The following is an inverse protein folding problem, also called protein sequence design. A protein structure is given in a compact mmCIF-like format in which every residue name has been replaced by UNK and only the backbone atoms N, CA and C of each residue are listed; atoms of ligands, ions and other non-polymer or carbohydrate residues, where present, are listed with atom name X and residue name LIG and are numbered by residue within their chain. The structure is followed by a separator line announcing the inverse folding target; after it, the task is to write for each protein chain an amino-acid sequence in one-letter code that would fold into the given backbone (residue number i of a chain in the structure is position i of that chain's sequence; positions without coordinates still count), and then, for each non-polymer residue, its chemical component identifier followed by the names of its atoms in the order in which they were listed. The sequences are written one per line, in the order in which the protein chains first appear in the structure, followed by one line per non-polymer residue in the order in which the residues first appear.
data_IF_392455990125
#
_entry.id   IF_392455990125
#
_cell.length_a   1.000
_cell.length_b   1.000
_cell.length_c   1.000
_cell.angle_alpha   90.00
_cell.angle_beta   90.00
_cell.angle_gamma   90.00
#
_symmetry.space_group_name_H-M   'P 1'
#
loop_
_entity.id
_entity.type
_entity.pdbx_description
1 polymer ?
#
# COMPACT_ATOMS: atom_id res chain seq x y z
N UNK A 1 -13.93 -19.22 5.96
CA UNK A 1 -14.32 -18.32 6.77
C UNK A 1 -13.50 -17.07 7.34
N UNK A 2 -13.21 -16.26 6.65
CA UNK A 2 -12.22 -15.27 7.02
C UNK A 2 -13.09 -14.27 6.14
N UNK A 3 -13.52 -13.84 7.24
CA UNK A 3 -15.02 -12.62 7.06
C UNK A 3 -13.70 -10.71 6.84
N UNK A 4 -14.38 -10.41 5.51
CA UNK A 4 -13.92 -9.13 5.65
C UNK A 4 -13.28 -7.99 6.96
N UNK A 5 -11.94 -7.76 6.72
CA UNK A 5 -11.81 -6.47 7.67
C UNK A 5 -12.42 -5.55 6.78
N UNK A 6 -13.32 -5.03 6.89
CA UNK A 6 -13.52 -3.54 6.90
C UNK A 6 -12.73 -3.15 7.21
N UNK A 7 -11.83 -2.21 6.43
CA UNK A 7 -10.83 -0.70 6.93
C UNK A 7 -11.39 -0.14 7.91
N UNK A 8 -10.89 0.14 9.03
CA UNK A 8 -11.23 0.88 10.05
C UNK A 8 -12.11 1.95 9.79
N UNK A 9 -12.11 2.94 8.78
CA UNK A 9 -12.55 3.71 8.23
C UNK A 9 -13.75 3.49 8.39
N UNK A 10 -13.87 2.42 7.00
CA UNK A 10 -15.40 1.87 6.86
C UNK A 10 -16.19 1.60 8.18
N UNK A 11 -15.96 1.16 8.62
CA UNK A 11 -16.83 0.30 9.41
C UNK A 11 -16.87 1.77 10.90
N UNK A 12 -15.89 2.50 11.15
CA UNK A 12 -16.25 4.42 11.34
C UNK A 12 -17.02 4.74 11.22
N UNK A 13 -17.10 4.88 9.90
CA UNK A 13 -17.83 5.89 8.92
C UNK A 13 -19.46 5.63 9.02
N UNK A 14 -19.67 3.99 9.18
CA UNK A 14 -21.16 3.62 9.15
C UNK A 14 -21.69 3.66 10.94
N UNK A 15 -20.87 3.46 11.62
CA UNK A 15 -21.27 3.87 12.77
C UNK A 15 -20.86 5.34 13.56
N UNK A 16 -20.18 6.36 12.63
CA UNK A 16 -20.56 8.03 13.41
C UNK A 16 -22.02 7.88 13.64
N UNK A 17 -22.72 8.26 12.57
CA UNK A 17 -24.03 8.44 12.54
C UNK A 17 -25.02 8.02 13.80
N UNK A 18 -24.70 6.58 14.34
CA UNK A 18 -25.55 6.06 15.43
C UNK A 18 -25.22 5.56 16.53
N UNK A 19 -23.83 5.99 17.30
CA UNK A 19 -23.28 5.33 18.15
C UNK A 19 -22.48 6.52 19.06
N UNK A 20 -22.73 6.48 20.60
CA UNK A 20 -21.93 7.53 20.79
C UNK A 20 -20.58 7.19 21.20
N UNK A 21 -19.44 7.89 20.82
CA UNK A 21 -17.64 7.53 20.82
C UNK A 21 -17.53 7.38 22.29
N UNK A 22 -18.37 8.07 23.21
CA UNK A 22 -17.90 7.87 24.56
C UNK A 22 -17.90 6.34 24.73
N UNK A 23 -19.61 5.89 24.69
CA UNK A 23 -19.39 4.67 24.74
C UNK A 23 -18.40 3.54 24.40
N UNK A 24 -18.16 3.50 22.77
CA UNK A 24 -16.77 2.51 21.88
C UNK A 24 -15.91 2.95 23.51
N UNK A 25 -15.46 4.22 23.58
CA UNK A 25 -14.40 4.33 24.65
C UNK A 25 -14.34 3.70 25.83
N UNK A 26 -15.43 3.09 26.37
CA UNK A 26 -15.49 2.68 27.24
C UNK A 26 -15.35 1.19 27.45
N UNK A 27 -16.06 0.46 25.95
CA UNK A 27 -15.89 -0.44 26.16
C UNK A 27 -13.98 -1.29 25.56
N UNK A 28 -13.37 -0.11 24.60
CA UNK A 28 -12.12 -0.34 24.66
C UNK A 28 -11.22 0.04 25.58
N UNK A 29 -11.23 1.10 26.55
CA UNK A 29 -10.81 1.38 27.68
C UNK A 29 -10.97 1.39 29.09
N UNK A 30 -11.78 0.45 29.42
CA UNK A 30 -12.40 0.06 30.91
C UNK A 30 -11.94 0.69 31.97
N UNK A 31 -10.41 0.70 32.05
CA UNK A 31 -9.93 1.12 32.89
C UNK A 31 -9.54 3.08 32.84
N UNK A 32 -10.02 3.56 32.09
CA UNK A 32 -9.46 5.44 31.56
C UNK A 32 -10.92 6.15 32.36
N UNK A 33 -10.72 6.81 32.85
CA UNK A 33 -11.39 7.62 33.07
C UNK A 33 -11.11 8.84 32.08
N UNK A 34 -12.17 8.43 31.25
CA UNK A 34 -12.85 10.19 30.20
C UNK A 34 -12.82 11.41 30.82
N UNK A 35 -12.03 12.40 30.76
CA UNK A 35 -12.66 13.56 31.17
C UNK A 35 -13.96 13.98 30.57
N UNK A 36 -15.24 14.79 31.22
CA UNK A 36 -16.30 14.98 30.94
C UNK A 36 -16.14 16.11 29.95
N UNK A 37 -15.00 17.10 29.79
CA UNK A 37 -15.51 17.92 28.65
C UNK A 37 -14.32 17.95 27.23
N UNK A 38 -14.27 16.32 27.25
CA UNK A 38 -13.91 15.79 25.36
C UNK A 38 -15.24 15.72 24.83
N UNK A 39 -15.23 16.59 23.25
CA UNK A 39 -16.08 16.85 22.25
C UNK A 39 -16.08 15.39 21.38
N UNK A 40 -17.34 15.07 20.95
CA UNK A 40 -17.45 14.29 20.07
C UNK A 40 -16.37 13.81 19.12
N UNK A 41 -15.97 15.02 18.34
CA UNK A 41 -14.88 14.87 17.27
C UNK A 41 -13.42 14.30 18.07
N UNK A 42 -12.76 14.74 19.06
CA UNK A 42 -11.67 14.05 20.23
C UNK A 42 -12.07 12.58 19.96
N UNK A 43 -13.36 12.10 20.78
CA UNK A 43 -13.61 11.31 21.22
C UNK A 43 -13.47 10.27 19.90
N UNK A 44 -13.60 10.74 18.70
CA UNK A 44 -13.48 9.48 17.43
C UNK A 44 -12.05 9.67 16.82
N UNK A 45 -11.43 11.11 17.29
CA UNK A 45 -10.02 10.96 16.93
C UNK A 45 -9.58 9.90 17.96
N UNK A 46 -9.70 9.65 19.27
CA UNK A 46 -9.17 8.65 19.67
C UNK A 46 -9.17 7.30 19.55
N UNK A 47 -10.51 7.05 19.07
CA UNK A 47 -10.67 5.67 19.20
C UNK A 47 -10.23 5.88 17.27
N UNK A 48 -10.37 6.42 16.46
CA UNK A 48 -8.96 6.29 15.23
C UNK A 48 -8.13 5.73 15.43
N UNK A 49 -6.94 6.52 16.65
CA UNK A 49 -5.55 6.57 16.98
C UNK A 49 -5.65 5.48 17.53
N UNK A 50 -6.46 4.65 18.64
CA UNK A 50 -6.08 3.42 19.15
C UNK A 50 -6.39 2.39 17.71
N UNK A 51 -7.70 2.17 16.93
CA UNK A 51 -7.99 1.59 15.98
C UNK A 51 -6.98 1.02 14.83
N UNK A 52 -5.64 2.18 15.02
CA UNK A 52 -4.63 1.84 14.32
C UNK A 52 -3.85 0.99 14.45
N UNK A 53 -3.74 0.08 13.46
CA UNK A 53 -2.69 -1.26 13.59
C UNK A 53 -1.07 -1.13 14.15
N UNK A 54 -0.73 -1.08 15.14
CA UNK A 54 0.27 -0.79 16.06
C UNK A 54 1.74 -0.77 15.41
N UNK A 55 2.47 0.20 15.06
CA UNK A 55 3.66 0.42 14.44
C UNK A 55 4.23 -0.52 14.40
N UNK A 56 5.22 -1.24 13.14
CA UNK A 56 5.57 -2.58 14.12
C UNK A 56 7.14 -1.98 14.20
N UNK A 57 7.60 -2.46 15.66
CA UNK A 57 8.64 -2.03 16.41
C UNK A 57 9.70 -2.56 15.63
N UNK A 58 11.15 -2.31 15.03
CA UNK A 58 12.30 -2.83 14.59
C UNK A 58 12.86 -4.05 16.06
N UNK A 59 12.75 -5.36 15.65
CA UNK A 59 13.48 -6.66 15.85
C UNK A 59 15.12 -5.96 16.19
N UNK A 60 15.18 -6.18 17.83
CA UNK A 60 16.73 -5.66 18.11
C UNK A 60 17.84 -6.78 17.57
N UNK A 61 17.25 -8.09 17.75
CA UNK A 61 18.17 -9.72 16.98
C UNK A 61 18.58 -9.73 15.85
N UNK A 62 17.74 -8.84 14.61
CA UNK A 62 18.56 -9.07 13.72
C UNK A 62 19.30 -7.30 13.09
N UNK A 63 20.22 -7.60 12.69
CA UNK A 63 20.87 -6.33 12.42
C UNK A 63 22.18 -6.77 11.17
N UNK A 64 22.77 -7.42 11.45
CA UNK A 64 23.39 -7.67 10.13
C UNK A 64 22.94 -8.93 8.62
N UNK A 65 24.09 -8.64 7.88
CA UNK A 65 23.68 -9.47 6.44
C UNK A 65 23.80 -10.86 6.38
N UNK A 66 24.67 -11.12 7.77
CA UNK A 66 24.29 -12.58 7.87
C UNK A 66 23.07 -13.18 8.81
N UNK A 67 22.33 -12.34 9.67
CA UNK A 67 21.00 -12.48 9.91
C UNK A 67 20.14 -12.46 8.82
N UNK A 68 20.33 -11.79 7.97
CA UNK A 68 19.37 -12.09 6.88
C UNK A 68 19.12 -12.64 6.07
N UNK A 69 21.13 -13.19 5.35
CA UNK A 69 20.74 -14.65 4.74
C UNK A 69 20.80 -15.72 5.73
N UNK A 70 20.72 -16.14 6.98
CA UNK A 70 19.87 -16.98 7.38
C UNK A 70 18.85 -17.41 7.48
N UNK A 71 18.06 -15.44 7.67
CA UNK A 71 16.30 -15.65 7.60
C UNK A 71 15.87 -15.86 6.18
N UNK A 72 16.79 -15.64 5.36
CA UNK A 72 16.70 -16.27 4.01
C UNK A 72 16.46 -17.68 3.51
N UNK A 73 17.77 -18.41 4.33
CA UNK A 73 17.91 -20.09 4.14
C UNK A 73 16.61 -20.59 5.50
N UNK A 74 16.12 -19.98 6.35
CA UNK A 74 15.24 -20.66 7.45
C UNK A 74 13.73 -20.31 6.95
N UNK A 75 13.23 -19.40 6.35
CA UNK A 75 11.81 -19.25 6.48
C UNK A 75 11.32 -19.70 4.73
N UNK A 76 9.92 -20.13 5.00
CA UNK A 76 9.33 -20.84 3.45
C UNK A 76 8.39 -20.06 3.22
N UNK A 77 7.83 -18.61 3.88
CA UNK A 77 7.03 -17.83 3.39
C UNK A 77 7.59 -16.77 3.35
N UNK A 78 8.18 -16.22 2.36
CA UNK A 78 8.60 -14.82 2.21
C UNK A 78 7.58 -14.24 1.46
N UNK A 79 7.12 -12.98 1.81
CA UNK A 79 6.78 -11.89 1.20
C UNK A 79 7.58 -10.66 0.53
N UNK A 80 7.70 -11.17 -0.90
CA UNK A 80 8.55 -9.87 -2.04
C UNK A 80 7.62 -9.20 -2.52
N UNK A 81 8.01 -7.77 -2.54
CA UNK A 81 7.52 -6.99 -3.19
C UNK A 81 8.23 -6.69 -4.40
N UNK A 82 8.05 -6.80 -5.45
CA UNK A 82 9.04 -6.55 -6.51
C UNK A 82 8.24 -5.60 -7.15
N UNK A 83 9.44 -4.13 -8.41
CA UNK A 83 9.22 -3.83 -8.90
C UNK A 83 9.23 -4.67 -10.35
N UNK A 84 7.39 -5.14 -10.95
CA UNK A 84 7.96 -5.84 -12.09
C UNK A 84 8.05 -5.42 -13.71
N UNK A 85 9.34 -4.59 -14.01
CA UNK A 85 9.68 -4.23 -14.63
C UNK A 85 9.19 -2.78 -14.99
N UNK A 86 8.19 -2.10 -14.59
CA UNK A 86 7.42 -1.25 -14.54
C UNK A 86 8.69 -0.06 -14.07
N UNK A 87 8.90 0.91 -15.03
CA UNK A 87 9.54 1.67 -14.97
C UNK A 87 9.98 2.61 -13.83
N UNK A 88 10.83 2.95 -13.61
CA UNK A 88 10.82 3.45 -12.30
C UNK A 88 9.82 5.44 -12.31
N UNK A 89 8.64 5.55 -11.17
CA UNK A 89 8.51 6.48 -11.40
C UNK A 89 8.89 7.74 -10.93
N UNK A 90 9.65 7.99 -9.99
CA UNK A 90 10.16 8.60 -9.29
C UNK A 90 11.53 9.44 -9.28
N UNK A 91 12.33 8.10 -10.48
CA UNK A 91 13.57 8.65 -10.59
C UNK A 91 13.90 9.39 -11.48
N UNK A 92 14.93 10.45 -11.57
CA UNK A 92 15.74 11.73 -12.49
C UNK A 92 15.08 11.53 -14.11
N UNK A 93 15.16 10.43 -14.25
CA UNK A 93 14.72 9.84 -15.74
C UNK A 93 13.54 8.54 -15.73
N UNK A 94 12.59 9.42 -14.92
CA UNK A 94 11.09 8.00 -14.33
C UNK A 94 10.43 8.91 -14.84
N UNK A 95 9.44 8.20 -14.66
CA UNK A 95 7.91 8.65 -15.58
C UNK A 95 7.43 9.80 -15.29
N UNK A 96 7.79 10.35 -14.09
CA UNK A 96 7.48 11.95 -13.78
C UNK A 96 7.89 12.89 -14.71
N UNK A 97 8.99 12.87 -14.50
CA UNK A 97 9.89 13.67 -15.06
C UNK A 97 9.60 13.57 -16.91
N UNK A 98 9.14 12.56 -17.53
CA UNK A 98 9.12 12.32 -18.64
C UNK A 98 7.32 13.24 -18.73
N UNK A 99 6.71 12.86 -18.28
CA UNK A 99 5.19 13.45 -18.31
C UNK A 99 5.35 14.89 -17.67
N UNK A 100 6.17 15.09 -17.28
CA UNK A 100 5.94 16.56 -16.90
C UNK A 100 6.38 17.41 -18.26
N UNK A 101 7.00 16.90 -19.25
CA UNK A 101 7.94 17.73 -19.93
C UNK A 101 6.61 17.80 -21.12
N UNK A 102 6.05 16.40 -21.05
CA UNK A 102 5.04 15.75 -22.34
C UNK A 102 3.70 16.58 -22.45
N UNK A 103 3.58 17.28 -20.55
CA UNK A 103 2.39 17.70 -20.41
C UNK A 103 2.39 18.41 -19.26
N UNK A 104 2.95 19.71 -19.39
CA UNK A 104 3.33 20.81 -18.89
C UNK A 104 1.96 21.19 -17.76
N UNK A 105 0.72 21.16 -18.13
CA UNK A 105 -0.57 21.44 -17.46
C UNK A 105 -0.96 20.13 -16.71
N UNK A 106 -0.13 18.92 -16.66
CA UNK A 106 -0.31 18.40 -15.29
C UNK A 106 0.21 18.97 -13.88
N UNK A 107 -0.86 19.33 -12.99
CA UNK A 107 -0.50 19.99 -11.79
C UNK A 107 0.78 19.33 -10.93
N UNK A 108 0.65 17.58 -10.58
CA UNK A 108 2.16 16.75 -10.61
C UNK A 108 1.94 15.69 -10.80
N UNK A 109 2.57 14.86 -11.17
CA UNK A 109 2.86 13.65 -11.74
C UNK A 109 1.70 12.70 -11.53
N UNK A 110 1.31 12.55 -10.30
CA UNK A 110 -0.16 11.79 -9.66
C UNK A 110 -0.91 11.93 -9.74
N UNK A 111 -1.09 13.41 -10.86
CA UNK A 111 -2.78 13.68 -11.22
C UNK A 111 -3.09 12.93 -12.62
N UNK A 112 -2.22 12.05 -13.06
CA UNK A 112 -3.03 11.03 -14.31
C UNK A 112 -3.19 9.96 -13.75
N UNK A 113 -3.38 9.75 -12.78
CA UNK A 113 -4.35 8.45 -11.46
C UNK A 113 -5.54 9.38 -11.05
N UNK A 114 -5.51 10.83 -10.89
CA UNK A 114 -6.85 11.62 -10.47
C UNK A 114 -8.20 11.38 -11.72
N UNK A 115 -8.94 10.85 -11.34
CA UNK A 115 -10.18 10.54 -11.64
C UNK A 115 -10.87 12.17 -12.68
N UNK A 116 -10.86 13.22 -11.72
CA UNK A 116 -11.33 13.99 -12.41
C UNK A 116 -10.81 14.53 -13.21
N UNK A 117 -9.21 14.54 -13.08
CA UNK A 117 -7.87 14.98 -14.23
C UNK A 117 -8.21 14.23 -15.48
N UNK A 118 -8.53 12.43 -15.22
CA UNK A 118 -9.05 11.68 -16.14
C UNK A 118 -10.01 12.16 -17.22
N UNK A 119 -10.90 12.70 -16.73
CA UNK A 119 -11.89 13.05 -17.08
C UNK A 119 -11.79 14.69 -17.89
N UNK A 120 -11.24 15.06 -17.47
CA UNK A 120 -10.69 16.29 -18.39
C UNK A 120 -9.69 16.21 -19.41
N UNK A 121 -8.82 15.18 -19.26
CA UNK A 121 -7.68 15.19 -20.31
C UNK A 121 -7.24 13.71 -19.79
N UNK A 122 -7.67 12.87 -20.65
CA UNK A 122 -6.89 11.48 -20.07
C UNK A 122 -5.73 10.71 -21.02
N UNK A 123 -4.87 11.65 -21.81
CA UNK A 123 -4.08 11.51 -22.74
C UNK A 123 -2.57 11.53 -21.44
N UNK A 124 -2.27 11.87 -21.12
CA UNK A 124 -1.51 11.56 -19.72
C UNK A 124 -1.67 10.48 -19.27
N UNK A 125 -2.68 9.95 -18.90
CA UNK A 125 -2.81 8.18 -18.96
C UNK A 125 -2.97 7.07 -19.50
N UNK A 126 -3.19 7.67 -21.15
CA UNK A 126 -3.22 6.54 -22.24
C UNK A 126 -1.87 6.34 -22.67
N UNK A 127 -1.12 7.88 -22.76
CA UNK A 127 0.49 7.84 -22.79
C UNK A 127 1.34 6.54 -21.73
N UNK A 128 1.28 7.03 -20.38
CA UNK A 128 1.87 6.26 -19.71
C UNK A 128 1.36 4.41 -19.96
N UNK A 129 -0.03 4.47 -19.56
CA UNK A 129 -0.62 3.08 -19.83
C UNK A 129 0.12 2.20 -21.28
N UNK A 130 0.19 2.55 -22.07
CA UNK A 130 0.87 2.27 -23.49
C UNK A 130 2.48 1.42 -23.49
N UNK A 131 3.45 2.34 -22.63
CA UNK A 131 4.76 2.04 -21.82
C UNK A 131 4.36 0.98 -21.24
N UNK A 132 3.76 0.95 -19.92
CA UNK A 132 3.43 -0.24 -19.47
C UNK A 132 2.79 -1.61 -20.05
N UNK A 133 2.25 -1.56 -20.98
CA UNK A 133 1.15 -2.63 -21.75
C UNK A 133 1.68 -3.98 -21.89
N UNK A 134 1.16 -4.87 -21.92
CA UNK A 134 2.42 -6.61 -21.89
C UNK A 134 2.03 -6.41 -23.75
N UNK A 135 2.85 -6.34 -24.10
CA UNK A 135 2.92 -6.78 -25.55
C UNK A 135 3.61 -5.19 -26.54
N UNK A 136 3.28 -4.14 -25.75
CA UNK A 136 4.16 -3.43 -26.54
C UNK A 136 5.74 -2.90 -25.89
N UNK A 137 6.71 -3.29 -27.44
CA UNK A 137 7.74 -2.96 -27.36
C UNK A 137 8.23 -3.49 -25.84
N UNK A 138 8.86 -4.74 -26.11
CA UNK A 138 9.72 -5.32 -24.85
C UNK A 138 11.01 -4.25 -24.35
N UNK A 139 10.87 -4.00 -23.16
CA UNK A 139 12.01 -3.06 -22.50
C UNK A 139 12.69 -4.35 -22.05
N UNK A 140 14.14 -4.80 -22.19
CA UNK A 140 15.47 -5.49 -22.26
C UNK A 140 15.13 -5.45 -20.46
N UNK A 141 14.96 -4.64 -20.12
CA UNK A 141 15.38 -4.77 -18.36
C UNK A 141 14.14 -5.38 -17.62
N UNK A 142 13.32 -6.59 -18.48
CA UNK A 142 12.13 -7.05 -18.08
C UNK A 142 12.83 -8.12 -17.40
N UNK A 143 13.79 -8.78 -17.64
CA UNK A 143 14.33 -10.07 -17.00
C UNK A 143 15.09 -10.44 -15.84
N UNK A 144 15.58 -9.17 -15.35
CA UNK A 144 16.80 -9.52 -14.12
C UNK A 144 15.56 -9.45 -12.72
N UNK A 145 14.49 -8.59 -12.54
CA UNK A 145 13.52 -8.78 -11.61
C UNK A 145 12.80 -10.26 -10.88
N UNK A 146 12.41 -10.55 -12.45
CA UNK A 146 11.30 -11.77 -12.63
C UNK A 146 12.60 -12.94 -12.33
N UNK A 147 13.36 -13.41 -12.80
CA UNK A 147 14.38 -14.15 -12.77
C UNK A 147 14.63 -14.66 -11.19
N UNK A 148 14.84 -13.89 -10.59
CA UNK A 148 15.36 -13.41 -9.54
C UNK A 148 13.69 -14.28 -8.11
N UNK A 149 12.60 -13.56 -8.57
CA UNK A 149 11.32 -14.48 -8.03
C UNK A 149 11.07 -15.34 -8.36
N UNK A 150 11.71 -16.30 -10.19
CA UNK A 150 11.67 -17.01 -10.75
C UNK A 150 11.98 -18.16 -9.66
N UNK A 151 13.39 -18.09 -9.95
CA UNK A 151 14.31 -19.04 -8.86
C UNK A 151 13.54 -18.83 -7.50
N UNK A 152 13.42 -17.86 -6.75
CA UNK A 152 12.80 -17.95 -5.37
C UNK A 152 11.51 -18.94 -5.45
N UNK A 153 10.36 -18.80 -6.33
CA UNK A 153 9.34 -19.48 -6.45
C UNK A 153 9.64 -21.29 -6.95
N UNK A 154 11.05 -21.44 -7.82
CA UNK A 154 11.15 -23.01 -7.98
C UNK A 154 11.98 -23.44 -6.67
N UNK A 155 11.94 -22.94 -5.58
CA UNK A 155 12.80 -22.88 -4.22
C UNK A 155 11.45 -23.47 -2.96
N UNK A 156 10.56 -22.89 -3.31
CA UNK A 156 9.03 -23.07 -2.79
C UNK A 156 9.16 -21.50 -1.65
N UNK A 157 9.52 -20.85 -1.86
CA UNK A 157 9.95 -19.69 -0.68
C UNK A 157 8.56 -18.95 -0.93
N UNK A 158 8.51 -18.68 -1.83
CA UNK A 158 7.14 -17.58 -2.47
C UNK A 158 5.91 -18.13 -1.68
N UNK A 159 4.83 -17.14 -1.24
CA UNK A 159 3.27 -17.12 -0.95
C UNK A 159 3.07 -17.08 -2.43
N UNK A 160 2.23 -18.26 -3.02
CA UNK A 160 1.20 -18.23 -4.09
C UNK A 160 0.63 -16.55 -3.49
N UNK A 161 0.68 -15.30 -4.77
CA UNK A 161 -0.02 -14.43 -5.14
C UNK A 161 -1.83 -14.90 -5.46
N UNK A 162 -2.53 -14.71 -4.18
CA UNK A 162 -4.05 -15.00 -3.99
C UNK A 162 -4.35 -14.08 -4.97
N UNK A 163 -4.68 -14.53 -6.57
CA UNK A 163 -5.54 -13.76 -7.39
C UNK A 163 -6.74 -13.69 -6.71
N UNK A 164 -7.22 -12.60 -7.08
CA UNK A 164 -9.01 -12.70 -6.66
C UNK A 164 -9.75 -13.85 -7.32
N UNK A 165 -10.29 -14.50 -6.76
CA UNK A 165 -11.72 -14.87 -7.67
C UNK A 165 -12.78 -14.27 -7.79
N UNK A 166 -12.95 -14.53 -9.06
CA UNK A 166 -14.38 -13.78 -9.99
C UNK A 166 -15.71 -14.15 -8.89
#
# INVERSE_FOLDING_TARGET
MLSSWPGSYSFIQQHIRETDPRAILRELLPETVLPPDLDDMTLWQIIINISEPPKRKKRKDINTLEDVVRLLHESKRILVSVSCGIPDFRSRDGIYARLAVDFPDLPDPQAMFDIEYFQRDPRPFFKFAKEIYPGAESLPHLKSSCQTLHTMREFSWLLPCQQPQD
#
